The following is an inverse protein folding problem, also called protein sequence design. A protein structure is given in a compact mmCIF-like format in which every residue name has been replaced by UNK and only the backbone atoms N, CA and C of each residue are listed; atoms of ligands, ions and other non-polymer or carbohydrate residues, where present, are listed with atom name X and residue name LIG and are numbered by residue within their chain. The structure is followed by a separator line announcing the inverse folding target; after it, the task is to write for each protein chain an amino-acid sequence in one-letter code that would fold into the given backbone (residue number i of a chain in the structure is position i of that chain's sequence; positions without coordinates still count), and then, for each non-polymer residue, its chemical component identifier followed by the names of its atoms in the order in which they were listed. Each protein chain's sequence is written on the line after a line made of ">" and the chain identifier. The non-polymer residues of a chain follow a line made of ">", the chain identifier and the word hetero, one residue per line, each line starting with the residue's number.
data_IF_665988749284
#
_entry.id   IF_665988749284
#
_cell.length_a   1.000
_cell.length_b   1.000
_cell.length_c   1.000
_cell.angle_alpha   90.00
_cell.angle_beta   90.00
_cell.angle_gamma   90.00
#
_symmetry.space_group_name_H-M   'P 1'
#
loop_
_entity.id
_entity.type
_entity.pdbx_description
1 polymer ?
#
# COMPACT_ATOMS: atom_id res chain seq x y z
N UNK A 1 -16.16 -31.02 3.03
CA UNK A 1 -15.94 -29.57 2.48
C UNK A 1 -16.77 -29.68 0.92
N UNK A 2 -17.80 -29.09 1.27
CA UNK A 2 -18.80 -29.25 0.45
C UNK A 2 -18.64 -28.38 -0.80
N UNK A 3 -18.76 -29.08 -1.92
CA UNK A 3 -18.08 -28.60 -3.29
C UNK A 3 -18.99 -28.15 -3.64
N UNK A 4 -19.29 -26.65 -3.52
CA UNK A 4 -19.96 -25.59 -4.75
C UNK A 4 -19.81 -26.46 -6.11
N UNK A 5 -21.15 -26.42 -7.04
CA UNK A 5 -20.75 -26.66 -8.35
C UNK A 5 -20.56 -25.26 -8.66
N UNK A 6 -19.37 -24.82 -9.47
CA UNK A 6 -19.00 -24.46 -10.09
C UNK A 6 -19.22 -24.71 -11.58
N UNK A 7 -19.99 -23.79 -12.39
CA UNK A 7 -20.41 -24.16 -13.51
C UNK A 7 -19.09 -23.89 -14.82
N UNK A 8 -17.52 -23.04 -13.78
CA UNK A 8 -16.98 -22.40 -15.01
C UNK A 8 -15.17 -23.65 -14.40
N UNK A 9 -14.96 -23.77 -15.73
CA UNK A 9 -14.12 -24.77 -15.98
C UNK A 9 -12.47 -24.37 -14.97
N UNK A 10 -11.60 -24.63 -14.33
CA UNK A 10 -10.67 -24.16 -13.96
C UNK A 10 -9.68 -23.12 -14.51
N UNK A 11 -9.58 -23.44 -15.92
CA UNK A 11 -8.97 -22.25 -16.94
C UNK A 11 -10.20 -21.17 -16.65
N UNK A 12 -11.32 -20.84 -16.91
CA UNK A 12 -12.33 -19.70 -16.65
C UNK A 12 -12.17 -18.73 -15.25
N UNK A 13 -12.14 -19.83 -14.37
CA UNK A 13 -11.86 -19.36 -12.95
C UNK A 13 -10.20 -18.61 -12.74
N UNK A 14 -9.42 -18.88 -13.44
CA UNK A 14 -7.95 -18.05 -13.66
C UNK A 14 -8.03 -17.06 -14.41
N UNK A 15 -8.84 -17.15 -15.66
CA UNK A 15 -9.02 -15.68 -16.76
C UNK A 15 -10.16 -15.09 -15.89
N UNK A 16 -10.90 -15.47 -15.24
CA UNK A 16 -11.77 -14.39 -14.26
C UNK A 16 -11.02 -13.67 -12.98
N UNK A 17 -10.17 -14.38 -12.39
CA UNK A 17 -9.74 -13.85 -11.00
C UNK A 17 -8.14 -13.00 -11.62
N UNK A 18 -8.04 -12.93 -13.01
CA UNK A 18 -7.14 -11.90 -13.63
C UNK A 18 -7.69 -11.09 -14.02
N UNK A 19 -9.16 -11.02 -14.35
CA UNK A 19 -9.82 -10.04 -14.82
C UNK A 19 -10.72 -9.18 -13.58
N UNK A 20 -10.75 -9.67 -12.14
CA UNK A 20 -11.12 -8.99 -11.00
C UNK A 20 -9.46 -8.50 -10.69
N UNK A 21 -8.32 -9.07 -10.75
CA UNK A 21 -7.20 -8.47 -10.15
C UNK A 21 -7.16 -7.23 -10.94
N UNK A 22 -7.31 -7.66 -12.33
CA UNK A 22 -6.96 -5.79 -13.24
C UNK A 22 -7.52 -4.93 -12.77
N UNK A 23 -9.17 -4.97 -12.42
CA UNK A 23 -9.78 -4.36 -12.80
C UNK A 23 -10.03 -4.04 -11.02
N UNK A 24 -9.53 -4.93 -9.88
CA UNK A 24 -8.96 -4.34 -8.48
C UNK A 24 -8.17 -3.00 -8.57
N UNK A 25 -6.95 -3.41 -9.47
CA UNK A 25 -5.53 -2.16 -9.53
C UNK A 25 -6.23 -0.75 -10.60
N UNK A 26 -7.41 -0.99 -11.59
CA UNK A 26 -7.93 -0.05 -12.31
C UNK A 26 -8.09 0.94 -11.10
N UNK A 27 -9.33 0.03 -10.52
CA UNK A 27 -10.20 1.21 -9.05
C UNK A 27 -8.87 2.03 -7.91
N UNK A 28 -8.16 0.41 -7.77
CA UNK A 28 -7.07 1.51 -6.92
C UNK A 28 -6.09 2.34 -6.97
N UNK A 29 -5.66 2.17 -8.24
CA UNK A 29 -4.76 3.66 -8.73
C UNK A 29 -5.21 4.65 -9.49
N UNK A 30 -6.66 4.27 -9.41
CA UNK A 30 -7.67 5.13 -10.13
C UNK A 30 -8.19 6.39 -8.51
N UNK A 31 -8.81 5.54 -7.69
CA UNK A 31 -8.65 6.49 -6.68
C UNK A 31 -7.85 7.19 -5.77
N UNK A 32 -6.23 6.36 -6.06
CA UNK A 32 -4.95 7.12 -5.57
C UNK A 32 -4.92 8.52 -6.80
N UNK A 33 -5.02 8.21 -8.15
CA UNK A 33 -4.90 9.17 -9.10
C UNK A 33 -5.96 9.98 -8.75
N UNK A 34 -7.00 10.11 -8.65
CA UNK A 34 -8.43 10.89 -7.61
C UNK A 34 -7.91 11.92 -6.55
N UNK A 35 -7.47 10.81 -5.39
CA UNK A 35 -7.16 11.85 -4.05
C UNK A 35 -5.26 12.62 -4.34
N UNK A 36 -4.62 12.40 -5.37
CA UNK A 36 -3.43 12.84 -6.04
C UNK A 36 -4.09 14.09 -6.75
N UNK A 37 -4.79 14.46 -7.67
CA UNK A 37 -5.45 15.66 -8.59
C UNK A 37 -5.80 16.47 -7.34
N UNK A 38 -6.93 16.21 -6.49
CA UNK A 38 -7.63 16.92 -5.63
C UNK A 38 -6.79 17.70 -4.34
N UNK A 39 -5.00 16.79 -3.52
CA UNK A 39 -4.27 17.29 -3.37
C UNK A 39 -3.60 18.73 -4.23
N UNK A 40 -3.36 18.46 -5.05
CA UNK A 40 -2.74 19.39 -6.01
C UNK A 40 -3.14 20.16 -6.97
N UNK A 41 -4.29 20.42 -6.69
CA UNK A 41 -5.68 21.68 -7.84
C UNK A 41 -6.32 21.92 -6.54
N UNK A 42 -6.69 21.52 -5.30
CA UNK A 42 -7.51 22.27 -4.51
C UNK A 42 -7.05 23.42 -4.27
N UNK A 43 -7.43 24.89 -4.38
CA UNK A 43 -7.14 25.99 -3.57
C UNK A 43 -7.87 26.49 -2.33
N UNK A 44 -8.17 25.99 -1.80
CA UNK A 44 -9.12 25.79 -0.39
C UNK A 44 -8.30 24.77 0.13
N UNK A 45 -7.24 25.38 0.67
CA UNK A 45 -6.60 24.24 1.59
C UNK A 45 -7.47 23.77 3.38
N UNK A 46 -8.17 24.84 3.83
CA UNK A 46 -8.96 24.89 4.76
C UNK A 46 -9.76 23.50 4.69
N UNK A 47 -10.80 23.03 3.45
CA UNK A 47 -11.34 22.19 3.41
C UNK A 47 -10.77 20.63 2.83
N UNK A 48 -10.04 20.94 2.35
CA UNK A 48 -8.93 19.55 1.82
C UNK A 48 -9.05 18.57 2.31
N UNK A 49 -8.93 18.41 3.53
CA UNK A 49 -8.72 17.15 4.44
C UNK A 49 -10.48 16.69 4.46
N UNK A 50 -11.44 17.71 4.84
CA UNK A 50 -12.68 17.48 4.48
C UNK A 50 -13.38 16.37 3.08
N UNK A 51 -12.58 16.84 2.08
CA UNK A 51 -12.60 16.96 0.83
C UNK A 51 -12.30 15.34 0.06
N UNK A 52 -11.51 15.11 1.21
CA UNK A 52 -10.73 14.04 0.68
C UNK A 52 -10.80 12.85 1.83
N UNK A 53 -11.15 13.12 2.55
CA UNK A 53 -11.25 12.29 4.15
C UNK A 53 -12.07 10.85 3.73
N UNK A 54 -13.18 10.88 3.04
CA UNK A 54 -13.75 9.92 2.86
C UNK A 54 -12.98 8.97 1.57
N UNK A 55 -12.32 9.45 0.39
CA UNK A 55 -11.27 8.51 -0.39
C UNK A 55 -10.28 7.85 -0.15
N UNK A 56 -9.52 9.12 1.01
CA UNK A 56 -8.61 8.27 2.09
C UNK A 56 -8.66 7.29 2.43
N UNK A 57 -9.82 7.81 3.25
CA UNK A 57 -10.71 6.40 4.59
C UNK A 57 -10.69 5.11 3.53
N UNK A 58 -11.50 5.03 2.54
CA UNK A 58 -11.69 3.92 1.24
C UNK A 58 -10.44 3.73 1.07
N UNK A 59 -9.14 4.28 0.40
CA UNK A 59 -8.36 3.65 0.27
C UNK A 59 -7.28 3.32 1.42
N UNK A 60 -7.37 4.32 2.30
CA UNK A 60 -6.51 3.11 3.64
C UNK A 60 -7.33 1.59 3.89
N UNK A 61 -8.73 2.12 4.43
CA UNK A 61 -9.25 0.32 4.49
C UNK A 61 -8.96 -0.50 3.54
N UNK A 62 -9.07 -0.27 1.85
CA UNK A 62 -8.52 -1.13 1.15
C UNK A 62 -6.96 -2.03 0.83
N UNK A 63 -6.29 -0.84 1.27
CA UNK A 63 -4.31 -1.20 1.09
C UNK A 63 -4.14 -1.91 2.62
N UNK A 64 -4.69 -1.90 3.60
CA UNK A 64 -4.90 -2.56 5.10
C UNK A 64 -4.97 -3.96 4.86
N UNK A 65 -6.67 -3.86 4.15
CA UNK A 65 -7.47 -5.31 3.88
C UNK A 65 -5.97 -6.31 2.91
N UNK A 66 -5.90 -5.54 1.99
CA UNK A 66 -4.74 -6.18 1.01
C UNK A 66 -3.26 -6.78 2.27
N UNK A 67 -2.97 -5.57 2.40
CA UNK A 67 -1.78 -6.15 3.72
C UNK A 67 -1.89 -7.06 4.38
N UNK A 68 -2.97 -7.03 5.03
CA UNK A 68 -3.49 -8.11 6.14
C UNK A 68 -3.88 -9.78 5.51
N UNK A 69 -4.84 -9.55 4.82
CA UNK A 69 -4.85 -10.70 3.38
C UNK A 69 -3.11 -11.35 3.40
N UNK A 70 -2.33 -10.34 2.65
CA UNK A 70 -0.86 -10.93 1.76
C UNK A 70 -0.20 -11.46 3.24
N UNK A 71 -0.11 -10.91 4.14
CA UNK A 71 0.43 -11.21 5.41
C UNK A 71 0.20 -12.86 6.06
N UNK A 72 -1.59 -13.20 6.10
CA UNK A 72 -2.23 -14.48 6.82
C UNK A 72 -1.71 -15.44 5.77
N UNK A 73 -1.28 -15.48 4.72
CA UNK A 73 -1.02 -16.18 3.72
C UNK A 73 -0.10 -16.51 3.29
N UNK A 74 1.16 -15.45 4.67
CA UNK A 74 2.62 -15.85 4.18
C UNK A 74 3.10 -14.85 2.83
N UNK A 75 2.56 -14.53 2.10
CA UNK A 75 3.19 -13.44 0.55
C UNK A 75 3.62 -12.51 0.92
N UNK A 76 4.91 -12.10 0.84
CA UNK A 76 5.45 -11.08 0.57
C UNK A 76 5.62 -10.12 -0.67
N UNK A 77 6.27 -10.47 -1.39
CA UNK A 77 6.41 -9.62 -2.39
C UNK A 77 7.01 -11.33 -3.67
N UNK A 78 6.99 -10.81 -4.78
CA UNK A 78 7.49 -12.09 -5.98
C UNK A 78 9.33 -11.59 -6.11
N UNK A 79 9.66 -10.52 -6.04
CA UNK A 79 10.78 -9.65 -6.18
C UNK A 79 11.70 -9.34 -5.39
N UNK A 80 11.39 -8.85 -4.04
CA UNK A 80 11.31 -7.95 -2.84
C UNK A 80 12.12 -8.98 -1.81
N UNK A 81 13.21 -9.16 -1.49
CA UNK A 81 13.27 -9.90 -0.32
C UNK A 81 12.98 -8.98 0.80
N UNK A 82 12.28 -9.30 2.35
CA UNK A 82 11.95 -8.84 3.52
C UNK A 82 13.27 -8.34 4.20
N UNK A 83 13.97 -7.67 3.44
CA UNK A 83 15.59 -7.13 4.02
C UNK A 83 15.18 -5.59 4.35
N UNK A 84 15.97 -5.42 5.71
CA UNK A 84 16.15 -3.57 5.62
C UNK A 84 16.90 -2.39 4.72
N UNK A 85 17.65 -3.30 4.25
CA UNK A 85 18.00 -2.73 2.80
C UNK A 85 17.06 -1.79 2.19
N UNK A 86 16.42 -3.02 2.02
CA UNK A 86 15.15 -3.45 0.42
C UNK A 86 13.88 -2.23 1.08
N UNK A 87 13.67 -2.12 2.28
CA UNK A 87 12.62 -1.36 3.10
C UNK A 87 12.94 0.02 2.98
N UNK A 88 14.30 0.30 3.34
CA UNK A 88 15.08 1.71 3.51
C UNK A 88 15.16 2.01 1.59
N UNK A 89 15.37 1.52 0.99
CA UNK A 89 14.89 2.22 -0.05
C UNK A 89 13.45 2.24 -0.60
N UNK A 90 12.99 1.24 -0.07
CA UNK A 90 11.46 1.69 -0.33
C UNK A 90 10.80 2.91 0.10
N UNK A 91 10.72 3.00 1.30
CA UNK A 91 10.64 4.14 1.94
C UNK A 91 10.89 5.50 1.98
N UNK A 92 12.46 5.34 1.10
CA UNK A 92 12.87 6.81 0.65
C UNK A 92 12.46 6.82 -0.18
N UNK A 93 12.03 6.31 -1.52
CA UNK A 93 11.47 6.27 -2.75
C UNK A 93 10.28 6.80 -2.48
N UNK A 94 9.30 6.25 -1.66
CA UNK A 94 7.82 6.84 -1.53
C UNK A 94 8.13 8.09 -0.50
N UNK A 95 9.04 8.18 0.59
CA UNK A 95 9.24 10.04 1.08
C UNK A 95 9.88 10.51 -0.25
N UNK A 96 10.95 10.64 -0.81
CA UNK A 96 11.15 11.80 -2.05
C UNK A 96 9.89 11.64 -3.03
N UNK A 97 9.18 10.79 -3.23
CA UNK A 97 8.02 11.17 -4.39
C UNK A 97 6.72 12.02 -3.54
N UNK A 98 6.51 11.55 -2.14
CA UNK A 98 5.77 12.79 -1.48
C UNK A 98 6.21 13.66 -1.37
N UNK A 99 7.41 14.07 -0.82
CA UNK A 99 8.03 15.28 -0.32
C UNK A 99 8.22 16.09 -1.41
N UNK A 100 8.06 15.52 -2.91
CA UNK A 100 8.32 16.77 -3.97
C UNK A 100 6.56 17.03 -4.71
N UNK A 101 6.05 15.93 -4.60
CA UNK A 101 4.63 16.25 -4.49
C UNK A 101 3.97 17.59 -3.73
N UNK A 102 4.25 17.18 -2.80
CA UNK A 102 3.69 18.30 -1.77
C UNK A 102 4.65 19.77 -1.76
N UNK A 103 5.54 19.88 -2.38
CA UNK A 103 6.48 20.84 -2.40
C UNK A 103 5.94 21.69 -3.21
N UNK A 104 5.74 20.79 -4.43
CA UNK A 104 5.33 21.08 -6.17
C UNK A 104 3.83 22.24 -5.38
N UNK A 105 3.42 21.13 -4.97
CA UNK A 105 1.70 21.64 -4.46
C UNK A 105 1.45 23.28 -3.60
N UNK A 106 2.72 23.04 -2.99
CA UNK A 106 2.64 24.25 -1.87
C UNK A 106 3.55 24.84 -2.33
N UNK A 107 4.08 25.11 -3.45
CA UNK A 107 4.71 26.50 -4.45
C UNK A 107 4.22 27.07 -5.25
N UNK A 108 2.87 25.96 -6.00
CA UNK A 108 1.86 26.62 -6.71
C UNK A 108 1.17 27.31 -6.34
N UNK A 109 0.84 26.95 -5.22
CA UNK A 109 -0.29 27.83 -4.51
C UNK A 109 -0.13 28.73 -3.69
N UNK A 110 1.45 28.65 -2.75
CA UNK A 110 1.56 30.12 -1.92
C UNK A 110 2.56 31.08 -3.26
N UNK A 111 3.50 30.46 -3.89
CA UNK A 111 4.53 30.97 -4.51
C UNK A 111 5.47 31.38 -3.57
N UNK A 112 5.68 30.63 -2.27
CA UNK A 112 6.42 31.28 -1.35
C UNK A 112 7.83 29.51 -1.47
N UNK A 113 9.25 29.84 -2.11
CA UNK A 113 9.96 29.23 -1.66
C UNK A 113 10.30 28.27 -0.44
N UNK A 114 10.23 29.50 0.62
CA UNK A 114 10.76 28.90 1.56
C UNK A 114 9.91 28.41 2.59
N UNK A 115 8.52 28.50 2.35
CA UNK A 115 7.57 27.59 2.92
C UNK A 115 7.10 26.16 2.13
N UNK A 116 7.82 25.93 0.67
CA UNK A 116 7.45 24.82 0.22
C UNK A 116 8.63 23.88 0.22
N UNK A 117 9.74 24.27 0.82
CA UNK A 117 10.63 23.51 0.79
C UNK A 117 10.72 22.53 2.41
N UNK A 118 10.33 24.18 3.12
CA UNK A 118 9.99 23.27 4.48
C UNK A 118 8.92 22.10 4.42
N UNK A 119 7.58 22.72 3.68
CA UNK A 119 6.83 21.58 3.59
C UNK A 119 7.35 20.56 2.90
N UNK A 120 7.77 20.53 1.73
CA UNK A 120 8.23 18.97 1.16
C UNK A 120 9.18 18.22 2.29
N UNK A 121 10.30 19.28 3.08
CA UNK A 121 11.61 18.61 3.52
C UNK A 121 10.52 17.86 5.02
N UNK A 122 9.80 18.23 5.36
CA UNK A 122 8.82 17.90 6.98
C UNK A 122 7.84 16.46 6.01
N UNK A 123 7.49 16.52 4.82
CA UNK A 123 6.68 15.63 4.99
C UNK A 123 7.09 14.20 4.29
N UNK A 124 8.80 14.67 3.29
CA UNK A 124 9.60 13.79 3.47
C UNK A 124 9.84 13.12 4.38
N UNK A 125 10.22 13.54 5.55
CA UNK A 125 10.67 13.03 6.87
C UNK A 125 9.12 12.11 7.37
N UNK A 126 8.32 12.46 7.37
CA UNK A 126 7.65 12.08 8.30
C UNK A 126 6.80 10.72 7.15
N UNK A 127 6.37 10.82 5.79
CA UNK A 127 6.36 9.58 5.09
C UNK A 127 7.87 8.63 5.25
N UNK A 128 8.94 9.00 5.12
CA UNK A 128 9.95 8.24 5.38
C UNK A 128 9.88 7.41 6.92
N UNK A 129 9.84 7.89 7.39
CA UNK A 129 9.60 7.09 8.84
C UNK A 129 8.32 6.37 9.21
N UNK A 130 6.94 6.47 8.98
CA UNK A 130 5.76 5.98 8.24
C UNK A 130 6.01 4.41 7.59
N UNK A 131 6.67 5.02 6.70
CA UNK A 131 6.88 3.82 5.32
C UNK A 131 7.46 2.52 6.09
N UNK A 132 8.78 3.34 6.59
CA UNK A 132 10.13 2.72 7.18
C UNK A 132 9.51 1.52 8.16
N UNK A 133 8.87 2.13 9.32
CA UNK A 133 8.25 1.78 10.78
C UNK A 133 7.06 0.49 10.16
N UNK A 134 5.98 1.08 9.18
CA UNK A 134 5.05 0.20 8.60
C UNK A 134 5.73 -1.30 7.72
N UNK A 135 6.80 -0.87 7.48
CA UNK A 135 7.58 -2.22 6.31
C UNK A 135 8.38 -2.72 7.36
N UNK A 136 8.79 -2.40 8.52
CA UNK A 136 9.16 -3.19 9.22
C UNK A 136 8.57 -3.96 10.41
N UNK A 137 7.68 -3.49 10.70
CA UNK A 137 6.50 -4.05 10.96
C UNK A 137 5.69 -5.49 10.31
N UNK A 138 5.27 -5.02 9.28
CA UNK A 138 5.15 -5.94 8.01
C UNK A 138 6.29 -7.35 7.82
N UNK A 139 7.56 -7.31 7.78
CA UNK A 139 8.56 -8.05 8.01
C UNK A 139 8.42 -8.69 9.39
N UNK A 140 8.42 -8.30 10.16
CA UNK A 140 8.15 -8.70 11.51
C UNK A 140 7.07 -9.41 11.61
N UNK A 141 5.53 -9.18 11.49
CA UNK A 141 4.24 -9.91 11.04
C UNK A 141 4.56 -11.56 10.42
N UNK A 142 5.55 -11.33 9.51
CA UNK A 142 5.47 -11.53 8.15
C UNK A 142 6.27 -12.70 8.45
N UNK A 143 7.36 -13.01 8.73
CA UNK A 143 8.45 -13.66 9.55
C UNK A 143 8.01 -14.44 10.43
N UNK A 144 7.13 -14.14 11.56
CA UNK A 144 6.69 -15.22 12.63
C UNK A 144 5.41 -15.69 11.97
N UNK A 145 4.48 -15.48 11.00
CA UNK A 145 3.54 -16.11 10.39
C UNK A 145 4.25 -17.67 9.61
N UNK A 146 5.48 -16.85 8.71
CA UNK A 146 5.74 -18.01 7.85
C UNK A 146 6.44 -19.32 8.98
N UNK A 147 6.92 -18.68 9.93
CA UNK A 147 7.33 -20.02 10.95
C UNK A 147 6.10 -20.81 11.10
N UNK A 148 5.40 -19.97 11.48
CA UNK A 148 4.26 -20.75 12.05
C UNK A 148 3.48 -21.90 11.07
N UNK A 149 3.72 -21.65 9.63
CA UNK A 149 3.07 -22.42 8.48
C UNK A 149 4.03 -23.61 8.49
N UNK A 150 5.40 -22.89 8.01
CA UNK A 150 6.48 -24.16 8.20
C UNK A 150 6.62 -25.17 9.25
N UNK A 151 6.35 -25.06 10.27
CA UNK A 151 5.89 -25.88 11.81
C UNK A 151 4.75 -26.45 12.00
N UNK A 152 3.65 -25.97 11.11
CA UNK A 152 2.26 -26.66 11.23
C UNK A 152 2.55 -27.74 9.95
N UNK A 153 3.09 -27.35 8.61
CA UNK A 153 3.42 -28.33 7.81
C UNK A 153 3.91 -29.73 8.57
N UNK A 154 4.99 -29.43 9.05
CA UNK A 154 5.86 -30.17 9.37
C UNK A 154 5.45 -31.25 10.70
N UNK A 155 4.39 -30.60 10.75
CA UNK A 155 3.89 -31.57 12.28
C UNK A 155 2.96 -32.57 11.47
N UNK A 156 2.10 -31.72 10.24
CA UNK A 156 0.89 -32.56 9.65
C UNK A 156 2.32 -33.49 9.18
N UNK A 157 2.87 -33.09 8.72
CA UNK A 157 4.28 -34.48 7.38
C UNK A 157 4.13 -35.40 8.57
N UNK A 158 4.51 -35.03 10.10
CA UNK A 158 5.03 -36.39 10.94
C UNK A 158 3.87 -37.06 11.33
N UNK A 159 2.82 -36.77 11.30
CA UNK A 159 1.47 -37.40 11.56
C UNK A 159 1.01 -38.56 10.61
N UNK A 160 1.25 -38.59 9.36
CA UNK A 160 1.41 -40.02 8.37
C UNK A 160 2.27 -40.25 8.17
#
# INVERSE_FOLDING_TARGET
>A
MNRKKNNLDEMQEQKLLKIEHYGFWIVYWGLLAAILLQVTFSTDSENLFRNIAGEWVVFMLVSIYLLIACLINGIWDRRLKPNLKTNVILSLISGVLCGILFFASSYYKYGKLAGAIATGGFIFAQVFILTLGALMLSVFIYKKRVQKLEAESESASNKK
#
